data_IF_452112745319
#
_entry.id   IF_452112745319
#
_cell.length_a   1.000
_cell.length_b   1.000
_cell.length_c   1.000
_cell.angle_alpha   90.00
_cell.angle_beta   90.00
_cell.angle_gamma   90.00
#
_symmetry.space_group_name_H-M   'P 1'
#
loop_
_entity.id
_entity.type
_entity.pdbx_description
1 polymer ?
#
# COMPACT_ATOMS: atom_id res chain seq x y z
N UNK A 1 -19.63 -8.11 -8.30
CA UNK A 1 -18.56 -6.99 -8.50
C UNK A 1 -18.00 -6.78 -9.96
N UNK A 2 -18.35 -5.67 -10.79
CA UNK A 2 -17.87 -5.95 -12.19
C UNK A 2 -16.88 -5.13 -12.41
N UNK A 3 -16.34 -3.87 -11.37
CA UNK A 3 -14.84 -3.39 -11.61
C UNK A 3 -14.26 -3.54 -10.07
N UNK A 4 -13.02 -3.38 -10.20
CA UNK A 4 -12.10 -3.22 -9.02
C UNK A 4 -10.85 -2.15 -9.29
N UNK A 5 -11.50 -0.92 -8.67
CA UNK A 5 -10.41 -0.05 -8.54
C UNK A 5 -9.32 -0.29 -7.32
N UNK A 6 -8.21 -0.79 -7.87
CA UNK A 6 -7.00 -1.66 -7.28
C UNK A 6 -6.07 -0.27 -6.39
N UNK A 7 -6.45 0.96 -6.41
CA UNK A 7 -5.40 1.82 -5.87
C UNK A 7 -6.13 3.17 -5.63
N UNK A 8 -6.63 3.37 -4.70
CA UNK A 8 -7.25 4.83 -4.23
C UNK A 8 -6.48 4.91 -2.61
N UNK A 9 -7.01 5.99 -2.40
CA UNK A 9 -7.02 6.68 -0.81
C UNK A 9 -7.76 7.65 -0.37
N UNK A 10 -8.85 6.61 0.20
CA UNK A 10 -10.28 6.85 0.95
C UNK A 10 -9.91 7.59 1.95
N UNK A 11 -8.67 7.24 2.79
CA UNK A 11 -8.54 8.19 3.96
C UNK A 11 -8.11 9.88 4.01
N UNK A 12 -8.08 10.04 2.67
CA UNK A 12 -7.40 11.20 2.19
C UNK A 12 -7.93 12.26 2.74
N UNK A 13 -7.82 13.85 2.77
CA UNK A 13 -8.79 14.87 3.34
C UNK A 13 -9.59 15.47 2.40
N UNK A 14 -9.22 14.98 1.49
CA UNK A 14 -9.71 15.54 0.12
C UNK A 14 -11.47 14.91 0.17
N UNK A 15 -11.05 13.55 0.61
CA UNK A 15 -12.92 12.97 1.30
C UNK A 15 -13.49 13.30 1.88
N UNK A 16 -12.98 14.14 3.19
CA UNK A 16 -13.24 14.30 4.69
C UNK A 16 -15.26 14.61 4.61
N UNK A 17 -15.55 15.22 4.09
CA UNK A 17 -16.78 15.93 3.73
C UNK A 17 -17.84 14.68 3.10
N UNK A 18 -17.42 14.00 2.38
CA UNK A 18 -17.91 12.99 1.51
C UNK A 18 -17.88 11.71 1.06
N UNK A 19 -16.58 10.93 2.19
CA UNK A 19 -16.23 9.91 1.92
C UNK A 19 -17.00 8.70 2.20
N UNK A 20 -18.34 9.00 3.16
CA UNK A 20 -19.22 7.57 3.43
C UNK A 20 -20.12 7.69 1.93
N UNK A 21 -20.61 8.81 1.03
CA UNK A 21 -21.24 9.04 0.06
C UNK A 21 -20.38 8.42 -1.34
N UNK A 22 -19.04 9.07 -1.17
CA UNK A 22 -18.67 8.15 -2.32
C UNK A 22 -17.95 6.37 -2.14
N UNK A 23 -18.07 5.74 -1.36
CA UNK A 23 -17.87 4.42 -0.83
C UNK A 23 -19.03 3.77 -1.45
N UNK A 24 -20.64 4.46 -0.36
CA UNK A 24 -21.44 3.68 -1.31
C UNK A 24 -22.08 4.17 -2.75
N UNK A 25 -21.67 5.23 -3.15
CA UNK A 25 -21.72 5.13 -5.15
C UNK A 25 -21.21 4.42 -5.01
N UNK A 26 -19.57 3.95 -4.80
CA UNK A 26 -19.03 2.51 -5.04
C UNK A 26 -19.86 1.36 -5.18
N UNK A 27 -20.65 0.92 -3.53
CA UNK A 27 -21.28 0.04 -3.52
C UNK A 27 -22.31 -0.19 -4.57
N UNK A 28 -23.09 0.73 -4.56
CA UNK A 28 -24.26 0.70 -5.65
C UNK A 28 -23.93 0.45 -7.16
N UNK A 29 -22.81 0.82 -7.38
CA UNK A 29 -22.25 0.58 -8.95
C UNK A 29 -21.67 -1.12 -8.80
N UNK A 30 -21.69 -1.91 -7.97
CA UNK A 30 -21.17 -2.45 -7.93
C UNK A 30 -19.27 -2.44 -8.00
N UNK A 31 -19.09 -1.42 -7.33
CA UNK A 31 -17.51 -1.30 -7.65
C UNK A 31 -16.19 -1.64 -6.22
N UNK A 32 -15.88 -2.48 -6.40
CA UNK A 32 -14.59 -2.94 -5.31
C UNK A 32 -13.65 -2.16 -5.18
N UNK A 33 -12.81 -1.33 -4.55
CA UNK A 33 -11.67 -0.39 -4.25
C UNK A 33 -11.14 -1.35 -2.62
N UNK A 34 -9.44 -1.46 -3.17
CA UNK A 34 -8.52 -1.06 -2.57
C UNK A 34 -8.11 0.49 -2.33
N UNK A 35 -7.82 0.43 -1.17
CA UNK A 35 -7.58 1.76 -0.59
C UNK A 35 -6.09 1.53 0.24
N UNK A 36 -5.16 2.37 0.08
CA UNK A 36 -3.90 2.37 0.08
C UNK A 36 -3.34 2.76 1.06
N UNK A 37 -2.78 2.62 2.18
CA UNK A 37 -2.01 3.63 2.85
C UNK A 37 -0.18 3.86 2.72
N UNK A 38 -0.15 4.92 2.49
CA UNK A 38 0.99 5.06 2.25
C UNK A 38 2.47 5.67 3.55
N UNK A 39 1.69 5.23 4.35
CA UNK A 39 2.32 5.34 6.12
C UNK A 39 1.48 4.60 6.78
N UNK A 40 1.98 4.24 7.84
CA UNK A 40 1.54 3.78 9.28
C UNK A 40 -0.21 4.09 9.44
N UNK A 41 -0.30 5.27 9.59
CA UNK A 41 -1.31 6.24 10.22
C UNK A 41 -2.52 5.97 9.15
N UNK A 42 -1.99 6.00 7.53
CA UNK A 42 -2.80 6.03 6.50
C UNK A 42 -3.44 4.71 6.57
N UNK A 43 -2.51 3.55 6.96
CA UNK A 43 -2.94 2.30 6.76
C UNK A 43 -3.60 1.35 7.79
N UNK A 44 -3.45 2.38 8.90
CA UNK A 44 -4.45 2.12 10.08
C UNK A 44 -6.26 2.70 9.23
N UNK A 45 -6.10 3.64 9.33
CA UNK A 45 -6.91 4.07 8.48
C UNK A 45 -7.48 3.49 7.13
N UNK A 46 -7.00 2.97 6.40
CA UNK A 46 -7.03 2.26 5.29
C UNK A 46 -8.04 1.04 6.01
N UNK A 47 -7.18 0.02 7.02
CA UNK A 47 -7.82 -1.30 7.49
C UNK A 47 -8.79 -0.89 7.99
N UNK A 48 -9.21 0.53 8.79
CA UNK A 48 -9.80 0.78 9.83
C UNK A 48 -11.51 1.48 8.64
N UNK A 49 -11.42 1.54 7.37
CA UNK A 49 -12.55 1.71 6.80
C UNK A 49 -12.88 0.21 5.90
N UNK A 50 -11.90 -0.48 5.35
CA UNK A 50 -12.08 -1.48 5.02
C UNK A 50 -12.91 -2.86 5.98
N UNK A 51 -12.58 -2.65 7.43
CA UNK A 51 -13.40 -3.46 8.12
C UNK A 51 -14.63 -2.87 8.06
N UNK A 52 -15.40 -1.57 8.12
CA UNK A 52 -16.29 -1.43 8.05
C UNK A 52 -17.53 -1.18 6.62
N UNK A 53 -16.89 -1.63 5.44
CA UNK A 53 -17.54 -1.71 4.18
C UNK A 53 -17.22 -2.93 3.31
N UNK A 54 -18.10 -3.33 2.92
CA UNK A 54 -18.11 -4.80 2.31
C UNK A 54 -17.03 -4.98 1.24
N UNK A 55 -17.83 -3.17 0.21
CA UNK A 55 -16.85 -3.36 -0.96
C UNK A 55 -15.46 -2.33 -0.83
N UNK A 56 -14.48 -2.68 -0.04
CA UNK A 56 -13.73 -1.70 0.47
C UNK A 56 -12.58 -3.18 1.02
N UNK A 57 -11.39 -3.18 0.49
CA UNK A 57 -10.78 -3.48 0.87
C UNK A 57 -9.10 -2.45 1.32
N UNK A 58 -8.25 -3.27 1.83
CA UNK A 58 -6.70 -2.59 2.14
C UNK A 58 -5.72 -3.00 1.49
N UNK A 59 -5.00 -1.83 1.15
CA UNK A 59 -3.00 -2.28 1.19
C UNK A 59 -2.58 -1.58 2.48
N UNK A 60 -1.44 -2.19 2.86
CA UNK A 60 -0.99 -1.08 3.81
C UNK A 60 0.62 -1.43 3.50
N UNK A 61 1.73 0.00 3.96
CA UNK A 61 2.77 0.30 3.75
C UNK A 61 3.35 1.13 3.53
N UNK A 62 4.63 1.67 3.50
CA UNK A 62 5.36 3.25 3.77
C UNK A 62 5.72 3.59 2.40
N UNK A 63 5.42 4.30 2.06
CA UNK A 63 5.49 4.71 0.51
C UNK A 63 6.78 5.49 0.56
N UNK A 64 7.72 5.36 -0.77
CA UNK A 64 9.28 5.72 -0.66
C UNK A 64 9.59 7.37 -0.20
N UNK A 65 8.42 8.42 -0.38
CA UNK A 65 8.21 9.55 0.55
C UNK A 65 8.99 9.51 1.93
N UNK A 66 8.45 8.41 2.45
CA UNK A 66 8.33 8.19 3.97
C UNK A 66 9.29 7.09 4.16
N UNK A 67 10.27 6.66 3.31
CA UNK A 67 11.20 5.49 3.76
C UNK A 67 12.25 6.03 5.05
N UNK A 68 12.71 6.69 5.02
CA UNK A 68 12.52 7.32 6.55
C UNK A 68 12.44 7.10 7.72
N UNK A 69 11.22 6.84 8.19
CA UNK A 69 10.17 6.55 9.41
C UNK A 69 9.71 5.05 9.61
N UNK A 70 10.30 4.34 8.14
CA UNK A 70 10.42 2.71 8.02
C UNK A 70 11.48 2.11 9.25
N UNK A 71 11.17 2.00 10.33
CA UNK A 71 11.78 0.70 11.07
C UNK A 71 11.41 -0.54 11.57
N UNK A 72 11.49 -1.38 12.24
CA UNK A 72 11.70 -2.98 12.78
C UNK A 72 10.13 -2.89 13.65
N UNK A 73 10.12 -1.32 14.41
CA UNK A 73 8.52 -0.91 14.90
C UNK A 73 7.81 -1.11 13.90
N UNK A 74 7.67 -0.18 13.13
CA UNK A 74 6.84 0.25 11.72
C UNK A 74 6.35 -1.22 11.18
N UNK A 75 7.23 -1.68 11.00
CA UNK A 75 7.51 -3.23 9.87
C UNK A 75 6.65 -4.01 11.03
N UNK A 76 6.91 -4.62 12.42
CA UNK A 76 5.57 -5.03 12.82
C UNK A 76 4.50 -4.79 13.01
N UNK A 77 4.29 -3.38 13.37
CA UNK A 77 2.70 -2.96 12.61
C UNK A 77 2.05 -3.19 11.57
N UNK A 78 2.93 -2.84 10.48
CA UNK A 78 2.34 -3.19 9.21
C UNK A 78 1.87 -4.49 9.26
N UNK A 79 2.77 -5.60 9.37
CA UNK A 79 2.38 -6.89 9.98
C UNK A 79 1.35 -7.25 10.93
N UNK A 80 1.06 -6.78 11.51
CA UNK A 80 -0.35 -6.76 12.46
C UNK A 80 -1.39 -6.73 11.88
N UNK A 81 -1.29 -5.74 11.03
CA UNK A 81 -2.38 -5.12 10.49
C UNK A 81 -2.75 -5.61 8.89
N UNK A 82 -1.86 -6.44 8.73
CA UNK A 82 -1.59 -7.73 7.32
C UNK A 82 -2.70 -8.86 7.66
N UNK A 83 -2.68 -9.28 9.00
CA UNK A 83 -3.55 -10.58 9.31
C UNK A 83 -4.65 -10.05 9.29
N UNK A 84 -5.26 -8.71 8.98
CA UNK A 84 -6.58 -8.34 9.21
C UNK A 84 -6.93 -9.10 7.93
N UNK A 85 -8.98 -9.77 8.04
CA UNK A 85 -8.84 -10.61 6.42
C UNK A 85 -9.03 -9.67 5.86
N UNK A 86 -9.39 -8.46 5.65
CA UNK A 86 -9.48 -7.45 4.72
C UNK A 86 -8.13 -6.47 4.20
N UNK A 87 -7.08 -6.55 4.28
CA UNK A 87 -5.71 -6.18 4.06
C UNK A 87 -5.44 -7.12 3.17
N UNK A 88 -5.21 -7.06 1.75
CA UNK A 88 -4.94 -7.73 0.17
C UNK A 88 -3.41 -7.81 -0.41
N UNK A 89 -2.82 -6.71 0.48
CA UNK A 89 -1.00 -6.29 -0.37
C UNK A 89 -0.54 -5.66 0.49
N UNK A 90 0.48 -5.82 0.51
CA UNK A 90 1.62 -4.12 1.04
C UNK A 90 1.97 -3.49 -0.41
N UNK A 91 1.36 -2.56 0.42
CA UNK A 91 1.48 -1.08 -0.62
C UNK A 91 1.16 0.02 0.11
N UNK A 92 1.26 1.54 -0.32
CA UNK A 92 1.88 1.31 -1.37
C UNK A 92 3.72 1.40 -1.01
N UNK A 93 4.88 0.71 -1.81
CA UNK A 93 5.94 0.86 -1.63
C UNK A 93 7.04 1.09 -2.70
N UNK A 94 8.12 1.28 -2.89
CA UNK A 94 8.66 1.50 -3.93
C UNK A 94 9.74 2.48 -4.15
N UNK A 95 10.22 3.00 -4.89
CA UNK A 95 11.31 4.11 -5.20
C UNK A 95 10.86 5.32 -6.26
N UNK A 96 11.07 6.87 -5.39
CA UNK A 96 10.61 8.08 -5.94
C UNK A 96 11.77 8.83 -5.89
N UNK A 97 12.56 8.86 -7.37
CA UNK A 97 13.59 9.71 -7.68
C UNK A 97 13.86 11.10 -7.80
N UNK A 98 11.92 11.26 -8.17
CA UNK A 98 11.38 12.72 -8.88
C UNK A 98 11.39 13.86 -7.67
N UNK A 99 10.94 13.06 -6.65
CA UNK A 99 10.51 13.86 -5.42
C UNK A 99 11.66 14.01 -4.22
N UNK A 100 12.42 12.32 -4.09
CA UNK A 100 13.66 12.46 -3.41
C UNK A 100 13.36 12.68 -1.73
N UNK A 101 12.20 12.84 -1.63
CA UNK A 101 12.20 13.26 0.13
C UNK A 101 12.65 12.33 0.89
N UNK A 102 13.07 11.16 0.76
CA UNK A 102 13.80 10.16 1.87
C UNK A 102 15.23 10.09 1.06
N UNK A 103 16.37 9.64 1.43
CA UNK A 103 17.27 9.36 0.95
C UNK A 103 16.97 7.90 0.15
N UNK A 104 17.70 7.91 -0.92
CA UNK A 104 17.83 6.94 -1.96
C UNK A 104 18.55 5.45 -1.41
N UNK A 105 19.03 5.20 -0.55
CA UNK A 105 19.54 4.17 0.41
C UNK A 105 18.01 3.49 1.37
N UNK A 106 17.80 4.60 2.39
CA UNK A 106 16.17 4.55 2.92
C UNK A 106 15.25 4.17 2.14
N UNK A 107 14.87 4.32 0.77
CA UNK A 107 14.12 3.96 -0.17
C UNK A 107 14.08 2.74 -0.54
N UNK A 108 15.59 1.96 -0.99
CA UNK A 108 15.78 0.90 -1.42
C UNK A 108 15.91 0.07 -0.17
N UNK A 109 16.47 0.25 0.99
CA UNK A 109 16.44 -0.68 2.09
C UNK A 109 14.61 -0.70 2.37
N UNK A 110 13.69 -0.28 2.70
CA UNK A 110 12.71 -0.03 2.99
C UNK A 110 11.95 -0.84 2.17
N UNK A 111 12.34 -0.80 0.54
CA UNK A 111 11.11 -1.08 -0.36
C UNK A 111 11.43 -2.96 -0.31
N UNK A 112 13.00 -3.13 -0.26
CA UNK A 112 12.93 -4.09 -0.11
C UNK A 112 12.86 -5.19 1.09
N UNK A 113 12.42 -4.52 2.29
CA UNK A 113 12.12 -5.10 3.14
C UNK A 113 10.62 -5.13 3.19
N UNK A 114 10.11 -4.63 2.72
CA UNK A 114 8.67 -4.54 2.85
C UNK A 114 8.16 -5.84 1.60
N UNK A 115 9.16 -6.27 0.12
CA UNK A 115 8.68 -7.35 0.09
C UNK A 115 8.98 -8.31 0.68
N UNK A 116 10.16 -8.30 1.17
CA UNK A 116 10.21 -9.31 2.22
C UNK A 116 8.94 -10.10 2.76
N UNK A 117 8.23 -8.73 3.53
CA UNK A 117 7.19 -8.82 4.84
C UNK A 117 6.06 -9.36 3.81
N UNK A 118 6.12 -8.92 2.08
CA UNK A 118 4.70 -9.19 1.50
C UNK A 118 5.10 -10.36 1.41
N UNK A 119 6.11 -11.34 0.88
CA UNK A 119 6.94 -12.63 0.91
C UNK A 119 6.23 -13.49 2.12
N UNK A 120 6.74 -12.94 3.59
CA UNK A 120 6.53 -13.57 4.41
C UNK A 120 5.00 -13.77 5.02
N UNK A 121 3.87 -12.78 4.45
CA UNK A 121 3.10 -13.08 4.46
C UNK A 121 1.90 -13.99 3.19
N UNK A 122 2.43 -13.81 2.43
CA UNK A 122 2.00 -14.71 0.75
C UNK A 122 0.74 -13.68 0.27
N UNK A 123 1.61 -12.01 0.41
CA UNK A 123 0.62 -11.26 0.38
C UNK A 123 1.14 -10.51 -1.37
N UNK A 124 0.21 -10.23 -2.47
CA UNK A 124 1.01 -9.54 -3.37
C UNK A 124 1.61 -7.85 -2.98
N UNK A 125 1.98 -7.21 -3.84
CA UNK A 125 2.50 -6.46 -3.71
C UNK A 125 1.69 -4.84 -4.60
N UNK A 126 1.36 -3.22 -4.06
CA UNK A 126 1.83 -2.55 -4.94
C UNK A 126 2.58 -1.63 -4.83
N UNK A 127 3.65 -1.20 -5.86
CA UNK A 127 4.19 -0.99 -6.43
C UNK A 127 3.99 0.95 -6.83
N UNK A 128 5.24 1.92 -6.24
CA UNK A 128 5.20 3.08 -7.26
C UNK A 128 6.78 2.65 -7.58
N UNK A 129 6.66 3.69 -8.70
CA UNK A 129 8.12 3.30 -9.57
C UNK A 129 7.66 5.13 -10.15
N UNK A 130 8.89 5.95 -9.69
CA UNK A 130 8.80 7.29 -10.49
C UNK A 130 10.27 7.58 -10.75
N UNK A 131 10.69 7.52 -11.86
CA UNK A 131 12.25 8.04 -12.47
C UNK A 131 13.34 7.16 -11.66
N UNK A 132 12.83 6.01 -11.30
CA UNK A 132 13.77 4.98 -10.77
C UNK A 132 13.66 3.47 -11.34
N UNK A 133 13.33 3.19 -12.20
CA UNK A 133 12.73 2.13 -12.93
C UNK A 133 14.11 0.96 -13.06
N UNK A 134 15.44 1.63 -13.10
CA UNK A 134 16.84 0.86 -12.86
C UNK A 134 16.48 0.17 -11.79
N UNK A 135 17.03 0.81 -10.66
CA UNK A 135 17.00 0.68 -8.96
C UNK A 135 15.79 -0.71 -8.72
N UNK A 136 14.73 -0.11 -9.07
CA UNK A 136 13.33 -0.62 -8.77
C UNK A 136 13.45 -2.48 -9.43
N UNK A 137 14.05 -2.43 -10.78
CA UNK A 137 14.07 -3.55 -11.34
C UNK A 137 14.95 -4.17 -11.09
N UNK A 138 15.87 -3.70 -10.41
CA UNK A 138 17.68 -4.43 -9.66
C UNK A 138 17.31 -5.17 -8.47
N UNK A 139 15.96 -4.32 -7.56
CA UNK A 139 15.92 -4.75 -6.01
C UNK A 139 14.24 -5.93 -6.38
N UNK A 140 13.60 -6.04 -7.37
CA UNK A 140 12.95 -7.01 -7.62
C UNK A 140 13.23 -8.10 -8.50
N UNK A 141 14.54 -8.22 -8.61
CA UNK A 141 15.02 -9.06 -8.91
C UNK A 141 15.88 -9.94 -8.31
N UNK A 142 16.13 -9.35 -7.10
CA UNK A 142 17.04 -9.91 -6.13
C UNK A 142 15.86 -10.25 -4.90
N UNK A 143 14.81 -9.46 -4.88
CA UNK A 143 13.89 -9.77 -4.13
C UNK A 143 12.48 -10.03 -4.55
N UNK A 144 12.12 -10.77 -5.15
CA UNK A 144 10.66 -11.51 -6.46
C UNK A 144 9.80 -11.57 -5.45
N UNK A 145 8.58 -10.46 -5.60
CA UNK A 145 7.27 -10.84 -5.11
C UNK A 145 7.01 -12.43 -4.97
N UNK A 146 6.41 -13.36 -4.27
CA UNK A 146 6.04 -14.62 -4.56
C UNK A 146 4.54 -14.76 -5.17
N UNK A 147 3.86 -14.00 -4.27
CA UNK A 147 2.43 -13.79 -4.82
C UNK A 147 2.36 -12.94 -6.25
N UNK A 148 3.42 -12.05 -6.60
CA UNK A 148 2.80 -11.05 -7.88
C UNK A 148 2.54 -9.89 -7.63
N UNK A 149 1.76 -8.47 -8.23
CA UNK A 149 1.52 -7.16 -7.92
C UNK A 149 0.97 -6.79 -8.70
N UNK A 150 0.42 -5.17 -8.15
CA UNK A 150 0.64 -3.89 -9.42
C UNK A 150 1.79 -3.31 -9.17
N UNK A 151 1.81 -2.51 -10.75
CA UNK A 151 2.89 -1.24 -10.53
C UNK A 151 1.87 -0.23 -11.23
#
# INVERSE_FOLDING_TARGET
>A
MELIDTHTHLDDRAYADDRAAVIARAHSEKIGVITVGVDLRSSEEAVRLARRHRTVWAGVGVHPHDAKSYDPEVEGRLKELSLEGKVVAIGEIGLDYCRDLSPRELQRDAFAAQIELANELSLPVIIHNRESTKDLLAILRSHRPAAGGVI
#
